data_IF_016432949349
#
_entry.id   IF_016432949349
#
_cell.length_a   1.000
_cell.length_b   1.000
_cell.length_c   1.000
_cell.angle_alpha   90.00
_cell.angle_beta   90.00
_cell.angle_gamma   90.00
#
_symmetry.space_group_name_H-M   'P 1'
#
loop_
_entity.id
_entity.type
_entity.pdbx_description
1 polymer ?
#
# COMPACT_ATOMS: atom_id res chain seq x y z
N UNK A 1 1.93 22.56 -10.45
CA UNK A 1 2.11 21.44 -10.34
C UNK A 1 1.63 20.70 -9.21
N UNK A 2 0.57 20.06 -9.50
CA UNK A 2 -0.76 19.18 -7.98
C UNK A 2 -0.06 18.43 -7.23
N UNK A 3 0.01 18.35 -5.78
CA UNK A 3 0.48 17.87 -4.98
C UNK A 3 -1.03 17.14 -4.36
N UNK A 4 -0.81 16.00 -4.40
CA UNK A 4 -2.14 14.65 -4.31
C UNK A 4 -2.56 15.52 -2.26
N UNK A 5 -3.68 15.79 -1.67
CA UNK A 5 -4.00 15.59 -0.86
C UNK A 5 -3.73 14.57 0.34
N UNK A 6 -3.44 15.58 1.73
CA UNK A 6 -2.31 14.47 2.30
C UNK A 6 -2.97 12.95 2.83
N UNK A 7 -2.24 12.30 2.47
CA UNK A 7 -2.19 10.75 3.03
C UNK A 7 -2.93 11.11 4.52
N UNK A 8 -3.95 10.38 5.19
CA UNK A 8 -3.98 10.43 6.79
C UNK A 8 -3.07 9.76 7.45
N UNK A 9 -2.63 10.46 8.55
CA UNK A 9 -1.65 9.90 9.48
C UNK A 9 -0.10 10.40 9.10
N UNK A 10 -0.06 11.36 8.26
CA UNK A 10 1.63 11.96 8.12
C UNK A 10 1.55 13.33 9.54
N UNK A 11 3.00 13.18 9.86
CA UNK A 11 3.25 13.84 10.98
C UNK A 11 3.10 15.38 10.70
N UNK A 12 2.85 16.65 11.14
CA UNK A 12 2.17 17.68 10.62
C UNK A 12 3.22 18.63 10.79
N UNK A 13 4.75 18.56 10.10
CA UNK A 13 5.64 19.45 10.40
C UNK A 13 6.87 18.86 9.01
N UNK A 14 6.88 17.43 8.88
CA UNK A 14 7.99 17.01 7.88
C UNK A 14 7.66 17.07 6.34
N UNK A 15 8.40 17.72 5.80
CA UNK A 15 7.85 18.05 4.45
C UNK A 15 8.41 17.07 3.09
N UNK A 16 8.96 15.77 3.72
CA UNK A 16 8.83 14.81 3.17
C UNK A 16 8.30 13.82 3.66
N UNK A 17 6.82 13.63 2.82
CA UNK A 17 5.45 13.17 2.90
C UNK A 17 6.08 11.80 1.98
N UNK A 18 6.49 11.33 2.43
CA UNK A 18 6.73 9.75 1.74
C UNK A 18 5.48 8.76 2.62
N UNK A 19 5.00 8.13 1.53
CA UNK A 19 3.53 6.61 1.92
C UNK A 19 4.85 5.95 2.82
N UNK A 20 4.78 5.59 3.90
CA UNK A 20 5.34 4.02 3.84
C UNK A 20 4.65 2.92 3.18
N UNK A 21 5.82 1.96 2.87
CA UNK A 21 5.56 1.06 1.62
C UNK A 21 4.83 -0.37 2.64
N UNK A 22 3.74 0.00 3.77
CA UNK A 22 3.10 -0.64 4.14
C UNK A 22 1.73 -1.11 3.71
N UNK A 23 2.13 -2.74 3.68
CA UNK A 23 0.50 -3.05 3.37
C UNK A 23 -0.02 -4.30 4.45
N UNK A 24 -1.10 -4.00 4.67
CA UNK A 24 -1.92 -4.88 5.88
C UNK A 24 -3.36 -5.82 4.94
N UNK A 25 -3.11 -7.18 4.66
CA UNK A 25 -4.31 -7.89 4.46
C UNK A 25 -4.60 -8.12 5.43
N UNK A 26 -6.01 -8.88 5.52
CA UNK A 26 -7.04 -9.53 6.48
C UNK A 26 -6.13 -10.65 6.85
N UNK A 27 -6.89 -11.77 7.42
CA UNK A 27 -5.88 -12.97 7.90
C UNK A 27 -6.71 -14.46 6.36
N UNK A 28 -7.51 -13.92 5.98
CA UNK A 28 -7.80 -14.20 4.25
C UNK A 28 -6.98 -13.96 2.88
N UNK A 29 -6.20 -13.01 3.70
CA UNK A 29 -5.38 -12.56 2.11
C UNK A 29 -5.78 -11.28 1.61
N UNK A 30 -7.43 -10.91 1.97
CA UNK A 30 -8.03 -9.90 1.52
C UNK A 30 -7.35 -8.28 1.47
N UNK A 31 -7.20 -7.72 0.80
CA UNK A 31 -6.94 -5.82 1.07
C UNK A 31 -7.56 -5.55 2.03
N UNK A 32 -7.00 -4.90 3.42
CA UNK A 32 -7.15 -4.26 4.21
C UNK A 32 -6.98 -2.74 4.05
N UNK A 33 -5.90 -2.65 3.58
CA UNK A 33 -5.11 -0.77 4.39
C UNK A 33 -3.59 -0.71 3.72
N UNK A 34 -3.21 0.32 3.35
CA UNK A 34 -2.11 0.58 2.97
C UNK A 34 -1.44 1.73 3.70
N UNK A 35 0.20 2.05 3.54
CA UNK A 35 0.79 3.26 3.91
C UNK A 35 0.72 3.31 5.54
N UNK A 36 0.17 4.42 6.48
CA UNK A 36 -0.21 5.02 7.41
C UNK A 36 -1.14 4.30 7.98
N UNK A 37 -2.31 4.37 7.50
CA UNK A 37 -3.56 3.84 7.94
C UNK A 37 -2.70 1.99 8.03
N UNK A 38 -2.28 1.36 7.28
CA UNK A 38 -2.16 -0.13 7.34
C UNK A 38 -1.29 -0.14 8.71
N UNK A 39 -0.28 0.81 8.82
CA UNK A 39 0.26 0.87 10.07
C UNK A 39 0.15 0.85 11.09
N UNK A 40 -0.53 2.12 11.80
CA UNK A 40 -1.55 2.68 12.71
C UNK A 40 -2.67 1.21 13.29
N UNK A 41 -3.55 1.20 12.70
CA UNK A 41 -4.03 -0.48 12.88
C UNK A 41 -3.53 -1.63 12.88
N UNK A 42 -2.22 -1.76 12.38
CA UNK A 42 -1.57 -3.18 12.47
C UNK A 42 -1.14 -3.03 14.10
N UNK A 43 -0.60 -1.56 14.29
CA UNK A 43 -0.34 -1.60 16.00
C UNK A 43 -1.00 -1.23 16.79
N UNK A 44 -2.53 -0.80 16.79
CA UNK A 44 -3.83 -1.03 17.59
C UNK A 44 -4.01 -2.01 17.80
N UNK A 45 -4.34 -3.30 17.44
CA UNK A 45 -4.82 -4.66 17.23
C UNK A 45 -4.71 -5.07 18.81
N UNK A 46 -4.83 -6.24 18.97
CA UNK A 46 -4.42 -7.07 20.22
C UNK A 46 -3.40 -8.10 19.83
N UNK A 47 -2.21 -8.38 20.54
CA UNK A 47 -1.26 -9.31 20.14
C UNK A 47 -1.16 -10.38 19.49
N UNK A 48 -3.34 -10.95 20.07
CA UNK A 48 -3.49 -12.53 19.79
C UNK A 48 -4.04 -12.18 18.40
N UNK A 49 -4.63 -10.83 18.21
CA UNK A 49 -5.39 -10.79 16.74
C UNK A 49 -4.17 -10.61 15.63
N UNK A 50 -3.41 -9.99 16.01
CA UNK A 50 -2.23 -9.48 15.14
C UNK A 50 -1.71 -10.46 14.29
N UNK A 51 -1.23 -11.57 15.16
CA UNK A 51 -0.35 -12.91 14.22
C UNK A 51 -1.13 -13.56 13.22
N UNK A 52 -2.45 -12.93 13.47
CA UNK A 52 -3.46 -13.60 11.99
C UNK A 52 -3.20 -13.03 11.22
N UNK A 53 -3.04 -11.60 11.04
CA UNK A 53 -3.18 -10.76 10.40
C UNK A 53 -1.95 -10.70 9.23
N UNK A 54 -1.77 -9.71 8.05
CA UNK A 54 -0.64 -10.05 6.84
C UNK A 54 0.23 -8.64 7.07
N UNK A 55 0.79 -8.30 7.76
CA UNK A 55 1.40 -6.94 7.74
C UNK A 55 2.89 -7.40 7.12
N UNK A 56 2.95 -6.31 6.12
CA UNK A 56 4.32 -6.02 5.53
C UNK A 56 4.71 -5.09 5.18
N UNK A 57 5.92 -4.51 5.86
CA UNK A 57 6.50 -3.37 6.39
C UNK A 57 7.72 -3.38 5.46
N UNK A 58 8.18 -2.27 4.87
CA UNK A 58 9.01 -1.76 4.33
C UNK A 58 8.94 -2.82 2.45
N UNK A 59 8.34 -2.91 2.60
CA UNK A 59 8.67 -4.23 1.19
C UNK A 59 9.01 -4.24 -0.10
N UNK A 60 8.89 -2.69 -0.01
CA UNK A 60 10.16 -2.04 -1.25
C UNK A 60 11.56 -2.16 -1.21
N UNK A 61 11.44 -2.17 -0.32
CA UNK A 61 13.32 -2.15 0.10
C UNK A 61 13.60 -3.41 0.42
N UNK A 62 12.78 -4.88 0.52
CA UNK A 62 13.16 -5.76 1.15
C UNK A 62 13.42 -6.27 -0.40
N UNK A 63 12.82 -6.17 -1.69
CA UNK A 63 12.51 -6.34 -2.89
C UNK A 63 14.23 -5.83 -3.54
N UNK A 64 14.18 -4.60 -3.28
CA UNK A 64 15.65 -3.89 -3.97
C UNK A 64 16.69 -3.96 -3.19
N UNK A 65 17.07 -4.62 -2.27
CA UNK A 65 18.02 -5.81 -1.64
C UNK A 65 18.35 -7.33 -2.20
N UNK A 66 16.80 -7.71 -2.71
CA UNK A 66 17.42 -9.17 -3.40
C UNK A 66 18.11 -9.01 -4.41
N UNK A 67 19.53 -9.49 -4.89
CA UNK A 67 19.83 -10.07 -5.87
C UNK A 67 19.29 -10.50 -6.86
N UNK A 68 18.70 -11.93 -7.23
CA UNK A 68 17.92 -12.37 -7.83
C UNK A 68 16.68 -12.00 -7.38
N UNK A 69 15.69 -11.58 -8.17
CA UNK A 69 14.24 -11.10 -8.00
C UNK A 69 13.76 -12.10 -9.13
N UNK A 70 12.68 -13.08 -9.14
CA UNK A 70 11.95 -13.35 -9.86
C UNK A 70 10.51 -13.43 -9.77
N UNK A 71 9.72 -13.65 -10.82
CA UNK A 71 8.25 -14.33 -10.55
C UNK A 71 7.66 -14.99 -9.26
N UNK A 72 8.63 -15.86 -8.79
CA UNK A 72 8.38 -16.81 -7.69
C UNK A 72 9.06 -15.64 -6.35
N UNK A 73 9.50 -15.09 -6.29
CA UNK A 73 9.75 -14.39 -5.01
C UNK A 73 8.54 -13.98 -3.84
N UNK A 74 8.84 -14.63 -3.29
CA UNK A 74 8.04 -14.10 -1.78
C UNK A 74 8.35 -13.46 -1.04
N UNK A 75 7.51 -12.68 -0.17
CA UNK A 75 7.08 -11.89 0.76
C UNK A 75 7.04 -12.33 2.26
N UNK A 76 7.68 -12.26 3.00
CA UNK A 76 7.63 -12.74 4.71
C UNK A 76 6.63 -11.29 5.40
N UNK A 77 5.47 -11.98 5.52
CA UNK A 77 4.58 -10.57 6.60
C UNK A 77 5.24 -10.92 8.04
N UNK A 78 4.99 -9.98 9.00
CA UNK A 78 5.44 -9.71 10.33
C UNK A 78 5.26 -11.10 10.75
N UNK A 79 4.21 -11.83 10.62
CA UNK A 79 3.31 -13.86 11.75
C UNK A 79 4.40 -14.50 10.96
N UNK A 80 4.97 -14.19 9.64
CA UNK A 80 6.26 -15.63 9.31
C UNK A 80 5.02 -16.14 8.00
N UNK A 81 4.37 -15.46 7.75
CA UNK A 81 3.13 -16.02 6.58
C UNK A 81 4.08 -15.50 5.23
N UNK A 82 3.98 -16.27 4.22
CA UNK A 82 5.00 -15.70 3.11
C UNK A 82 3.74 -15.55 1.78
N UNK A 83 3.69 -14.83 0.96
CA UNK A 83 2.75 -14.45 -0.02
C UNK A 83 4.06 -13.87 -1.36
N UNK A 84 3.27 -14.18 -2.66
CA UNK A 84 4.32 -14.05 -3.48
C UNK A 84 4.38 -12.33 -4.03
N UNK A 85 5.23 -11.69 -4.01
CA UNK A 85 5.70 -10.75 -4.35
C UNK A 85 4.40 -9.63 -5.08
N UNK A 86 4.50 -10.53 -6.18
CA UNK A 86 3.81 -9.95 -7.59
C UNK A 86 2.41 -9.82 -6.74
N UNK A 87 1.90 -10.05 -6.49
CA UNK A 87 0.59 -9.92 -5.03
C UNK A 87 0.83 -9.07 -4.32
N UNK A 88 1.22 -8.68 -3.61
CA UNK A 88 1.84 -7.25 -2.68
C UNK A 88 1.81 -6.44 -3.41
N UNK A 89 2.64 -6.29 -4.70
CA UNK A 89 2.23 -5.23 -5.41
C UNK A 89 1.29 -4.65 -5.96
N UNK A 90 0.97 -5.73 -6.63
CA UNK A 90 -0.63 -5.82 -7.37
C UNK A 90 -1.94 -5.20 -6.23
N UNK A 91 -1.83 -5.52 -5.07
CA UNK A 91 -2.65 -4.90 -3.83
C UNK A 91 -2.13 -3.35 -3.76
N UNK A 92 -1.02 -3.16 -3.66
CA UNK A 92 -0.13 -1.81 -3.58
C UNK A 92 -0.37 -0.85 -4.90
N UNK A 93 -0.46 -1.24 -5.88
CA UNK A 93 -0.40 -1.00 -7.48
C UNK A 93 -2.21 -0.28 -7.58
N UNK A 94 -2.82 -1.24 -7.21
CA UNK A 94 -5.18 -1.58 -7.18
C UNK A 94 -5.04 -0.17 -6.68
N UNK A 95 -4.58 0.14 -5.06
CA UNK A 95 -4.35 0.74 -3.80
C UNK A 95 -4.30 2.42 -4.67
N UNK A 96 -3.10 2.53 -5.39
CA UNK A 96 -2.67 3.95 -5.68
C UNK A 96 -3.45 4.10 -6.98
N UNK A 97 -3.90 2.81 -7.83
CA UNK A 97 -5.09 3.53 -8.81
C UNK A 97 -6.16 4.04 -8.22
N UNK A 98 -6.81 3.30 -7.20
CA UNK A 98 -8.43 3.64 -6.96
C UNK A 98 -8.02 5.18 -6.23
N UNK A 99 -6.78 5.27 -5.42
CA UNK A 99 -6.78 6.69 -4.59
C UNK A 99 -6.87 7.96 -5.69
N UNK A 100 -5.92 7.86 -6.83
CA UNK A 100 -5.54 8.59 -7.61
C UNK A 100 -6.55 9.11 -8.21
N UNK A 101 -7.62 7.82 -8.67
CA UNK A 101 -8.97 7.94 -9.47
C UNK A 101 -10.02 8.61 -8.76
N UNK A 102 -10.21 8.34 -7.43
CA UNK A 102 -10.80 8.88 -6.13
C UNK A 102 -10.72 10.37 -6.24
N UNK A 103 -9.24 11.04 -5.75
CA UNK A 103 -8.95 12.06 -5.68
C UNK A 103 -8.99 13.26 -7.28
N UNK A 104 -9.00 12.50 -8.40
CA UNK A 104 -9.27 13.23 -9.52
C UNK A 104 -10.87 13.68 -9.94
N UNK A 105 -11.64 12.73 -9.64
CA UNK A 105 -12.78 12.60 -9.33
C UNK A 105 -13.40 13.68 -8.21
N UNK A 106 -13.06 13.75 -6.95
CA UNK A 106 -13.51 15.08 -5.88
C UNK A 106 -13.06 16.37 -6.79
N UNK A 107 -11.96 16.69 -6.84
CA UNK A 107 -11.16 17.72 -7.50
C UNK A 107 -11.67 18.01 -9.17
N UNK A 108 -12.81 17.09 -9.65
CA UNK A 108 -12.89 17.47 -11.24
C UNK A 108 -14.14 15.97 -11.47
N UNK A 109 -15.27 16.57 -10.80
CA UNK A 109 -16.37 15.54 -10.94
C UNK A 109 -16.59 15.64 -12.60
N UNK A 110 -16.35 16.38 -13.70
CA UNK A 110 -16.59 16.56 -14.93
C UNK A 110 -15.63 15.96 -15.82
N UNK A 111 -14.74 15.20 -14.74
CA UNK A 111 -13.86 13.92 -15.57
C UNK A 111 -14.22 12.91 -16.30
N UNK A 112 -14.20 12.67 -17.86
CA UNK A 112 -14.53 11.52 -18.42
C UNK A 112 -14.03 10.23 -17.46
N UNK A 113 -15.34 9.20 -17.23
CA UNK A 113 -14.81 7.99 -16.71
C UNK A 113 -13.88 7.04 -17.28
N UNK A 114 -13.83 7.41 -18.87
CA UNK A 114 -12.61 6.36 -19.41
C UNK A 114 -11.91 7.18 -20.91
N UNK A 115 -10.22 7.03 -20.23
CA UNK A 115 -9.55 7.91 -21.29
C UNK A 115 -8.66 9.04 -20.60
N UNK A 116 -9.30 9.44 -19.65
CA UNK A 116 -8.61 10.79 -19.00
C UNK A 116 -7.40 10.35 -18.66
N UNK A 117 -7.30 8.87 -17.96
CA UNK A 117 -5.80 8.75 -17.32
C UNK A 117 -4.93 7.92 -18.29
N UNK A 118 -4.00 8.70 -18.56
CA UNK A 118 -2.90 7.49 -18.85
C UNK A 118 -1.79 6.66 -17.83
N UNK A 119 -1.56 5.10 -17.85
CA UNK A 119 -0.39 4.52 -16.67
C UNK A 119 0.47 4.53 -17.75
N UNK A 120 1.61 4.60 -16.82
CA UNK A 120 2.88 4.01 -17.45
C UNK A 120 3.43 3.30 -16.62
N UNK A 121 3.88 2.05 -16.75
CA UNK A 121 4.67 0.86 -15.83
C UNK A 121 6.17 1.18 -16.19
#
# INVERSE_FOLDING_TARGET
>A
IHMMRKWEGGDPGVANQKTPTSLLLTPDGDFHSFGYTARDYYHDLDPEEAREWLYFEKFKMKIHSTSDLTMKTQLEAINGKKLAALEVFAHALRFFKQHAVQELQDQCPSLPEHGAIRWVI
#
